data_IF_486118903587
#
_entry.id   IF_486118903587
#
_cell.length_a   1.000
_cell.length_b   1.000
_cell.length_c   1.000
_cell.angle_alpha   90.00
_cell.angle_beta   90.00
_cell.angle_gamma   90.00
#
_symmetry.space_group_name_H-M   'P 1'
#
loop_
_entity.id
_entity.type
_entity.pdbx_description
1 polymer ?
#
# COMPACT_ATOMS: atom_id res chain seq x y z
N UNK A 1 2.05 11.36 -1.08
CA UNK A 1 2.69 9.93 -1.46
C UNK A 1 2.83 9.28 0.35
N UNK A 2 2.96 8.58 0.31
CA UNK A 2 3.23 7.68 1.84
C UNK A 2 4.25 6.24 1.69
N UNK A 3 5.10 6.14 3.17
CA UNK A 3 6.07 5.51 2.71
C UNK A 3 6.00 4.38 4.44
N UNK A 4 6.37 3.12 3.70
CA UNK A 4 5.75 2.01 4.44
C UNK A 4 6.27 2.19 5.88
N UNK A 5 6.13 1.74 7.06
CA UNK A 5 6.81 1.17 8.12
C UNK A 5 7.25 0.16 8.25
N UNK A 6 6.00 -0.98 7.82
CA UNK A 6 6.37 -2.21 7.76
C UNK A 6 6.68 -2.65 6.42
N UNK A 7 6.88 -4.12 6.76
CA UNK A 7 6.59 -4.91 5.26
C UNK A 7 5.44 -5.82 5.15
N UNK A 8 4.53 -5.34 4.48
CA UNK A 8 3.59 -6.63 4.13
C UNK A 8 3.47 -7.34 2.85
N UNK A 9 2.66 -8.33 2.77
CA UNK A 9 2.51 -9.13 1.87
C UNK A 9 1.60 -9.12 1.18
N UNK A 10 0.36 -8.83 1.18
CA UNK A 10 -1.24 -9.38 1.19
C UNK A 10 -1.29 -10.04 1.43
N UNK A 11 -2.97 -10.26 1.78
CA UNK A 11 -3.24 -11.47 2.20
C UNK A 11 -4.38 -11.99 1.21
N UNK A 12 -4.95 -10.82 0.02
CA UNK A 12 -5.39 -11.36 -1.11
C UNK A 12 -4.72 -10.85 -2.09
N UNK A 13 -5.50 -11.73 -3.71
CA UNK A 13 -5.22 -11.02 -4.35
C UNK A 13 -4.98 -9.56 -4.73
N UNK A 14 -6.16 -8.68 -4.34
CA UNK A 14 -6.21 -7.51 -4.90
C UNK A 14 -5.69 -6.70 -4.27
N UNK A 15 -4.60 -7.35 -2.86
CA UNK A 15 -3.64 -6.45 -2.05
C UNK A 15 -2.27 -5.83 -2.73
N UNK A 16 -1.93 -5.05 -1.75
CA UNK A 16 -1.05 -4.37 -2.82
C UNK A 16 0.43 -4.86 -1.95
N UNK A 17 1.29 -6.12 -1.91
CA UNK A 17 2.02 -6.21 -1.20
C UNK A 17 3.25 -5.14 -1.09
N UNK A 18 3.84 -4.69 -0.02
CA UNK A 18 5.16 -3.69 0.24
C UNK A 18 6.01 -4.08 0.99
N UNK A 19 7.52 -3.64 1.20
CA UNK A 19 8.54 -3.91 1.73
C UNK A 19 8.52 -2.50 2.88
N UNK A 20 9.06 -2.17 4.41
CA UNK A 20 9.43 -1.52 5.20
C UNK A 20 10.50 -0.35 3.88
N UNK A 21 9.92 1.14 4.54
CA UNK A 21 10.91 1.89 3.20
C UNK A 21 10.18 2.38 1.79
N UNK A 22 9.75 1.56 1.38
CA UNK A 22 8.47 1.40 0.34
C UNK A 22 7.90 2.62 0.06
N UNK A 23 7.94 3.73 -1.29
CA UNK A 23 6.92 4.71 -1.54
C UNK A 23 6.07 3.95 -2.34
N UNK A 24 4.53 4.24 -1.44
CA UNK A 24 3.39 4.21 -2.35
C UNK A 24 2.45 5.64 -2.65
N UNK A 25 2.18 5.48 -3.78
CA UNK A 25 1.27 6.78 -3.74
C UNK A 25 -0.15 6.62 -3.86
N UNK A 26 -0.72 7.06 -2.78
CA UNK A 26 -1.99 6.82 -2.50
C UNK A 26 -2.97 7.41 -3.59
N UNK A 27 -3.94 6.79 -4.05
CA UNK A 27 -4.44 6.50 -4.76
C UNK A 27 -5.85 6.88 -4.57
N UNK A 28 -6.67 6.57 -3.42
CA UNK A 28 -7.84 6.56 -2.80
C UNK A 28 -7.43 6.16 -1.46
N UNK A 29 -8.15 6.97 -0.51
CA UNK A 29 -8.19 6.76 0.84
C UNK A 29 -9.53 5.59 1.26
N UNK A 30 -10.52 5.58 0.61
CA UNK A 30 -12.17 4.43 0.41
C UNK A 30 -12.49 4.82 1.66
N UNK A 31 -12.70 3.63 2.70
CA UNK A 31 -12.77 3.80 3.77
C UNK A 31 -12.23 4.36 5.35
N UNK A 32 -10.51 4.80 5.03
CA UNK A 32 -9.69 5.05 6.00
C UNK A 32 -9.25 3.81 6.32
N UNK A 33 -9.76 2.54 6.48
CA UNK A 33 -9.02 1.46 7.10
C UNK A 33 -8.05 1.27 5.74
N UNK A 34 -8.83 0.97 4.71
CA UNK A 34 -7.88 0.13 3.48
C UNK A 34 -8.16 1.05 2.20
N UNK A 35 -7.24 1.76 2.07
CA UNK A 35 -6.17 2.46 1.05
C UNK A 35 -6.11 1.87 -0.30
N UNK A 36 -6.22 2.50 -1.42
CA UNK A 36 -5.61 1.98 -2.85
C UNK A 36 -4.66 2.96 -3.05
N UNK A 37 -3.52 2.16 -3.37
CA UNK A 37 -2.05 3.05 -4.30
C UNK A 37 -1.48 2.09 -5.00
N UNK A 38 -0.42 2.75 -5.26
CA UNK A 38 0.43 2.47 -6.35
C UNK A 38 2.12 2.67 -5.73
N UNK A 39 2.59 1.31 -6.13
CA UNK A 39 4.24 1.13 -5.32
C UNK A 39 4.81 2.02 -6.71
N UNK A 40 6.06 2.80 -6.04
CA UNK A 40 6.76 3.55 -6.50
C UNK A 40 7.72 2.59 -7.26
N UNK A 41 8.38 1.39 -7.01
CA UNK A 41 9.58 0.58 -7.51
C UNK A 41 8.73 -0.36 -8.68
N UNK A 42 7.76 -0.87 -8.76
CA UNK A 42 7.00 -1.97 -10.09
C UNK A 42 5.79 -1.34 -10.12
N UNK A 43 5.19 0.15 -9.60
CA UNK A 43 3.95 0.42 -10.34
C UNK A 43 2.67 -0.43 -10.27
N UNK A 44 3.23 -1.48 -9.30
CA UNK A 44 1.69 -2.45 -8.64
C UNK A 44 0.59 -1.53 -8.16
N UNK A 45 -0.55 -1.94 -7.94
CA UNK A 45 -1.45 -1.20 -7.30
C UNK A 45 -2.39 -2.47 -6.84
N UNK A 46 -2.85 -1.78 -5.41
CA UNK A 46 -3.27 -2.86 -5.09
C UNK A 46 -4.20 -2.32 -3.72
N UNK A 47 -4.90 -2.51 -2.94
CA UNK A 47 -5.46 -2.31 -1.53
C UNK A 47 -4.26 -2.60 -0.31
N UNK A 48 -4.01 -1.66 0.43
CA UNK A 48 -2.94 -1.85 1.45
C UNK A 48 -3.98 -1.19 2.95
N UNK A 49 -3.55 -1.73 4.17
CA UNK A 49 -4.04 -1.00 5.11
C UNK A 49 -3.45 -0.11 5.91
N UNK A 50 -3.85 1.41 5.90
CA UNK A 50 -3.53 2.75 6.06
C UNK A 50 -2.25 2.78 7.36
N UNK A 51 -2.52 2.07 8.20
CA UNK A 51 -1.64 1.90 9.28
C UNK A 51 -0.63 1.42 9.26
N UNK A 52 -0.06 1.14 8.02
CA UNK A 52 1.81 0.13 7.72
C UNK A 52 2.34 1.05 7.03
N UNK A 53 1.69 2.86 6.84
CA UNK A 53 2.33 3.43 5.90
C UNK A 53 2.22 4.90 6.84
#
# INVERSE_FOLDING_TARGET
WCRAKYSWSGEQERDLGFVEGDMIECLSTGDGLWWTGRLKRNRAVGLFPSNFV
#
